data_IF_586926848826
#
_entry.id   IF_586926848826
#
_cell.length_a   1.000
_cell.length_b   1.000
_cell.length_c   1.000
_cell.angle_alpha   90.00
_cell.angle_beta   90.00
_cell.angle_gamma   90.00
#
_symmetry.space_group_name_H-M   'P 1'
#
loop_
_entity.id
_entity.type
_entity.pdbx_description
1 polymer ?
#
# COMPACT_ATOMS: atom_id res chain seq x y z
N UNK A 1 -44.97 -36.19 -1.41
CA UNK A 1 -45.41 -37.19 -1.94
C UNK A 1 -46.11 -37.11 -3.53
N UNK A 2 -45.24 -38.34 -4.09
CA UNK A 2 -45.65 -38.68 -5.58
C UNK A 2 -45.24 -38.15 -6.48
N UNK A 3 -44.25 -38.01 -7.13
CA UNK A 3 -43.67 -39.11 -8.37
C UNK A 3 -45.44 -39.76 -9.23
N UNK A 4 -44.66 -39.60 -10.57
CA UNK A 4 -44.53 -40.10 -11.34
C UNK A 4 -45.17 -39.94 -12.92
N UNK A 5 -43.94 -40.25 -13.84
CA UNK A 5 -43.92 -41.14 -15.37
C UNK A 5 -44.52 -39.97 -16.28
N UNK A 6 -44.54 -40.60 -17.81
CA UNK A 6 -43.24 -41.49 -18.75
C UNK A 6 -43.70 -40.98 -19.79
N UNK A 7 -42.39 -41.61 -20.92
CA UNK A 7 -42.47 -42.73 -21.61
C UNK A 7 -42.18 -42.42 -23.18
N UNK A 8 -41.28 -42.59 -23.84
CA UNK A 8 -41.57 -43.51 -25.31
C UNK A 8 -40.62 -42.71 -26.44
N UNK A 9 -39.40 -42.31 -27.41
CA UNK A 9 -38.61 -43.68 -27.14
C UNK A 9 -38.73 -44.14 -28.57
N UNK A 10 -38.19 -44.03 -29.94
CA UNK A 10 -37.92 -44.68 -30.89
C UNK A 10 -36.35 -44.54 -31.53
N UNK A 11 -35.57 -45.81 -31.95
CA UNK A 11 -34.63 -45.75 -32.32
C UNK A 11 -34.77 -46.32 -33.52
N UNK A 12 -33.30 -45.71 -34.52
CA UNK A 12 -33.09 -46.35 -35.66
C UNK A 12 -31.98 -46.12 -35.46
N UNK A 13 -30.78 -46.99 -36.75
CA UNK A 13 -29.50 -47.42 -36.26
C UNK A 13 -29.15 -47.37 -37.43
N UNK A 14 -27.48 -46.96 -37.90
CA UNK A 14 -26.52 -47.51 -38.67
C UNK A 14 -24.96 -46.75 -38.24
N UNK A 15 -24.13 -47.43 -37.23
CA UNK A 15 -22.75 -47.93 -37.15
C UNK A 15 -21.95 -46.47 -37.90
N UNK A 16 -20.76 -46.47 -37.25
CA UNK A 16 -19.68 -45.96 -37.68
C UNK A 16 -18.50 -45.61 -36.21
N UNK A 17 -17.97 -46.20 -36.13
CA UNK A 17 -16.87 -46.49 -35.28
C UNK A 17 -15.68 -44.84 -35.33
N UNK A 18 -15.47 -44.46 -34.14
CA UNK A 18 -13.92 -44.10 -33.99
C UNK A 18 -13.88 -43.32 -32.64
N UNK A 19 -13.05 -44.18 -31.56
CA UNK A 19 -13.07 -43.44 -30.32
C UNK A 19 -11.89 -42.43 -30.69
N UNK A 20 -11.66 -41.03 -29.52
CA UNK A 20 -11.61 -42.04 -27.98
C UNK A 20 -12.11 -39.96 -27.66
N UNK A 21 -12.76 -40.07 -26.17
CA UNK A 21 -12.74 -40.01 -24.77
C UNK A 21 -12.99 -38.17 -24.81
N UNK A 22 -14.02 -37.85 -24.38
CA UNK A 22 -14.24 -36.67 -23.37
C UNK A 22 -13.84 -36.87 -22.14
N UNK A 23 -14.08 -36.12 -20.96
CA UNK A 23 -15.17 -35.75 -20.49
C UNK A 23 -14.57 -34.65 -19.38
N UNK A 24 -15.64 -33.63 -18.77
CA UNK A 24 -15.65 -32.87 -17.56
C UNK A 24 -15.77 -33.84 -16.82
N UNK A 25 -16.45 -32.78 -15.29
CA UNK A 25 -15.69 -32.66 -14.48
C UNK A 25 -16.41 -33.69 -12.72
N UNK A 26 -15.87 -33.59 -11.80
CA UNK A 26 -16.30 -34.49 -10.20
C UNK A 26 -15.77 -33.89 -9.43
N UNK A 27 -17.18 -33.31 -8.61
CA UNK A 27 -17.07 -32.81 -6.99
C UNK A 27 -16.70 -33.56 -5.85
N UNK A 28 -15.99 -34.15 -4.66
CA UNK A 28 -15.86 -34.56 -3.53
C UNK A 28 -14.68 -34.86 -3.19
N UNK A 29 -14.15 -34.93 -1.83
CA UNK A 29 -14.59 -35.11 -0.77
C UNK A 29 -13.54 -34.90 0.35
N UNK A 30 -14.00 -34.53 1.97
CA UNK A 30 -13.07 -34.67 3.09
C UNK A 30 -12.97 -36.19 3.32
N UNK A 31 -11.75 -36.48 4.02
CA UNK A 31 -11.32 -37.66 4.58
C UNK A 31 -10.40 -38.35 3.75
N UNK A 32 -10.03 -39.52 4.48
CA UNK A 32 -9.62 -39.22 5.94
C UNK A 32 -8.20 -39.27 6.21
N UNK A 33 -7.66 -39.21 7.95
CA UNK A 33 -6.44 -38.94 7.96
C UNK A 33 -5.39 -40.19 7.82
N UNK A 34 -4.18 -40.45 7.52
CA UNK A 34 -3.56 -41.05 7.28
C UNK A 34 -2.48 -41.25 8.54
N UNK A 35 -2.56 -42.71 9.11
CA UNK A 35 -2.20 -42.99 10.07
C UNK A 35 -0.76 -43.90 9.77
N UNK A 36 0.20 -44.10 10.20
CA UNK A 36 1.32 -44.57 9.54
C UNK A 36 1.72 -45.00 10.93
N UNK A 37 1.80 -46.49 11.20
CA UNK A 37 2.79 -47.44 12.27
C UNK A 37 4.42 -47.06 11.69
N UNK A 38 4.81 -47.34 12.70
CA UNK A 38 6.27 -47.13 13.19
C UNK A 38 7.15 -48.42 13.12
N UNK A 39 8.31 -48.14 12.46
CA UNK A 39 9.56 -48.95 12.81
C UNK A 39 10.15 -48.74 13.77
N UNK A 40 10.56 -49.71 14.70
CA UNK A 40 11.62 -49.66 15.90
C UNK A 40 12.15 -48.79 15.94
N UNK A 41 12.28 -47.49 17.00
CA UNK A 41 13.36 -46.79 17.32
C UNK A 41 12.69 -45.77 18.68
N UNK A 42 12.91 -46.77 19.76
CA UNK A 42 12.60 -45.74 21.00
C UNK A 42 13.49 -44.44 21.62
N UNK A 43 13.04 -43.53 22.31
CA UNK A 43 11.88 -42.98 22.60
C UNK A 43 11.24 -41.97 21.66
N UNK A 44 11.15 -41.43 20.35
CA UNK A 44 10.96 -40.44 20.03
C UNK A 44 9.66 -40.13 18.28
N UNK A 45 8.38 -40.87 18.56
CA UNK A 45 7.76 -41.65 17.77
C UNK A 45 6.50 -40.37 18.20
N UNK A 46 6.36 -39.02 17.32
CA UNK A 46 4.67 -38.34 17.55
C UNK A 46 4.68 -37.63 16.55
N UNK A 47 3.85 -37.81 15.10
CA UNK A 47 3.30 -36.57 14.69
C UNK A 47 3.81 -35.05 14.27
N UNK A 48 4.11 -35.18 12.76
CA UNK A 48 4.48 -33.84 12.48
C UNK A 48 2.74 -33.64 11.31
N UNK A 49 2.49 -32.60 11.96
CA UNK A 49 1.25 -31.63 11.05
C UNK A 49 1.58 -30.42 10.26
N UNK A 50 1.65 -30.55 9.21
CA UNK A 50 2.18 -29.46 7.82
C UNK A 50 1.13 -28.71 7.69
N UNK A 51 0.96 -27.05 8.15
CA UNK A 51 0.23 -26.28 7.41
C UNK A 51 0.78 -25.11 6.84
N UNK A 52 0.65 -25.55 5.24
CA UNK A 52 0.55 -24.42 4.20
C UNK A 52 2.11 -24.05 4.14
N UNK A 53 2.35 -24.04 2.39
CA UNK A 53 3.17 -23.72 1.69
C UNK A 53 2.85 -22.37 1.24
N UNK A 54 4.13 -21.40 1.55
CA UNK A 54 4.36 -20.17 1.28
C UNK A 54 5.74 -20.06 0.62
N UNK A 55 6.07 -19.48 -1.02
CA UNK A 55 7.18 -19.49 -1.23
C UNK A 55 8.10 -18.13 -0.25
N UNK A 56 8.96 -18.91 0.03
CA UNK A 56 10.56 -18.84 0.56
C UNK A 56 10.88 -19.87 1.63
N UNK A 57 11.63 -20.61 1.79
CA UNK A 57 11.56 -22.23 2.85
C UNK A 57 11.98 -21.47 4.27
N UNK A 58 10.94 -21.62 5.10
CA UNK A 58 11.13 -21.82 6.51
C UNK A 58 10.02 -22.34 7.16
N UNK A 59 9.93 -24.01 7.28
CA UNK A 59 9.14 -24.85 8.59
C UNK A 59 9.16 -24.70 9.64
N UNK A 60 8.67 -24.49 10.51
CA UNK A 60 8.24 -24.31 11.76
C UNK A 60 7.54 -25.70 12.76
N UNK A 61 8.48 -26.65 13.26
CA UNK A 61 8.37 -27.14 13.79
C UNK A 61 8.62 -27.47 15.48
N UNK A 62 7.07 -27.61 16.02
CA UNK A 62 7.49 -27.38 17.44
C UNK A 62 7.35 -28.86 17.87
N UNK A 63 8.60 -28.98 18.79
CA UNK A 63 8.78 -30.17 19.53
C UNK A 63 8.61 -30.38 20.88
N UNK A 64 8.21 -31.52 21.85
CA UNK A 64 7.64 -31.36 23.41
C UNK A 64 8.57 -30.76 24.45
N UNK A 65 10.03 -30.31 23.67
CA UNK A 65 10.98 -29.06 24.47
C UNK A 65 10.95 -28.14 23.95
N UNK A 66 9.89 -27.42 22.92
CA UNK A 66 10.72 -25.97 22.40
C UNK A 66 10.76 -25.74 20.80
N UNK A 67 10.69 -24.94 20.27
CA UNK A 67 10.95 -24.27 19.05
C UNK A 67 12.56 -24.73 18.33
N UNK A 68 12.82 -25.54 17.34
CA UNK A 68 13.70 -26.16 16.52
C UNK A 68 13.34 -25.46 15.24
N UNK A 69 14.91 -24.38 15.25
CA UNK A 69 15.42 -24.05 13.90
C UNK A 69 16.04 -24.89 13.20
N UNK A 70 15.62 -25.97 11.61
CA UNK A 70 16.41 -26.06 10.71
C UNK A 70 17.08 -25.23 10.07
N UNK A 71 18.60 -25.26 10.51
CA UNK A 71 19.40 -23.99 9.55
C UNK A 71 20.05 -25.12 8.45
N UNK A 72 20.52 -24.68 7.50
CA UNK A 72 20.95 -25.11 6.16
C UNK A 72 22.70 -25.61 6.31
N UNK A 73 23.03 -25.73 7.85
CA UNK A 73 24.39 -25.98 8.62
C UNK A 73 24.84 -27.08 8.95
N UNK A 74 23.28 -27.74 9.05
CA UNK A 74 23.43 -29.23 10.06
C UNK A 74 24.11 -29.98 9.47
N UNK A 75 24.93 -30.92 10.48
CA UNK A 75 26.18 -31.78 9.87
C UNK A 75 25.80 -32.62 8.78
N UNK A 76 26.75 -32.66 7.90
CA UNK A 76 27.11 -33.57 6.46
C UNK A 76 27.22 -35.02 6.71
N UNK A 77 26.72 -35.48 7.90
CA UNK A 77 27.04 -37.20 7.90
C UNK A 77 24.93 -37.37 8.15
N UNK A 78 24.55 -36.60 8.21
CA UNK A 78 22.89 -37.52 7.57
C UNK A 78 22.50 -38.04 5.61
N UNK A 79 23.15 -38.62 5.49
CA UNK A 79 23.14 -39.28 3.98
C UNK A 79 22.71 -40.71 3.75
N UNK A 80 21.56 -40.87 3.92
CA UNK A 80 20.76 -41.79 3.11
C UNK A 80 19.37 -41.70 2.87
N UNK A 81 19.75 -41.51 0.72
CA UNK A 81 18.47 -41.93 -0.11
C UNK A 81 17.42 -41.53 -0.16
N UNK A 82 16.98 -40.07 -0.83
CA UNK A 82 15.74 -39.86 -1.45
C UNK A 82 15.52 -40.49 -3.00
N UNK A 83 15.71 -41.88 -3.17
CA UNK A 83 15.69 -42.52 -4.14
C UNK A 83 14.59 -43.52 -4.49
N UNK A 84 13.05 -43.08 -3.99
CA UNK A 84 12.22 -43.73 -4.22
C UNK A 84 10.98 -42.54 -4.39
N UNK A 85 10.66 -41.89 -5.17
CA UNK A 85 9.22 -41.20 -5.51
C UNK A 85 9.21 -41.25 -7.21
N UNK A 86 8.42 -41.76 -7.77
CA UNK A 86 8.07 -41.26 -8.94
C UNK A 86 6.69 -40.13 -9.25
N UNK A 87 7.27 -39.23 -9.99
CA UNK A 87 6.94 -38.32 -10.53
C UNK A 87 6.06 -37.27 -9.48
N UNK A 88 6.96 -35.80 -9.47
CA UNK A 88 6.39 -34.65 -9.07
C UNK A 88 6.20 -34.22 -10.48
N UNK A 89 4.79 -33.41 -11.29
CA UNK A 89 5.14 -32.87 -12.11
C UNK A 89 4.41 -31.49 -11.76
N UNK A 90 5.58 -30.73 -12.33
CA UNK A 90 5.74 -29.14 -12.36
C UNK A 90 5.07 -28.43 -13.27
N UNK A 91 3.70 -27.84 -13.23
CA UNK A 91 3.15 -27.12 -14.06
C UNK A 91 4.31 -26.04 -14.39
N UNK A 92 4.57 -26.49 -16.05
CA UNK A 92 5.39 -24.90 -16.64
C UNK A 92 4.64 -23.85 -16.49
N UNK A 93 4.29 -22.68 -15.81
CA UNK A 93 3.54 -21.59 -16.54
C UNK A 93 4.66 -21.54 -18.08
N UNK A 94 3.92 -21.08 -18.64
CA UNK A 94 3.99 -21.26 -20.36
C UNK A 94 4.07 -19.09 -20.48
N UNK A 95 5.37 -18.85 -20.14
CA UNK A 95 6.29 -17.96 -20.50
C UNK A 95 6.31 -17.59 -21.92
N UNK A 96 5.46 -16.54 -22.51
CA UNK A 96 5.41 -16.04 -23.43
C UNK A 96 6.93 -15.29 -23.33
N UNK A 97 7.74 -15.26 -24.26
CA UNK A 97 9.07 -14.22 -24.04
C UNK A 97 8.84 -13.15 -24.89
N UNK A 98 8.53 -11.86 -24.31
CA UNK A 98 8.36 -10.24 -25.41
C UNK A 98 8.52 -9.27 -24.24
N UNK A 99 9.55 -8.63 -24.33
CA UNK A 99 10.12 -7.42 -23.84
C UNK A 99 10.85 -7.80 -22.18
N UNK A 100 11.71 -7.08 -22.30
CA UNK A 100 13.00 -6.65 -20.97
C UNK A 100 12.11 -5.48 -20.33
N UNK A 101 11.66 -5.91 -19.14
CA UNK A 101 10.94 -4.71 -18.57
C UNK A 101 12.35 -4.85 -17.19
N UNK A 102 13.43 -4.59 -17.28
CA UNK A 102 14.43 -4.74 -15.78
C UNK A 102 14.18 -5.00 -14.42
N UNK A 103 14.08 -6.54 -14.35
CA UNK A 103 13.29 -6.20 -12.72
C UNK A 103 14.63 -6.06 -11.46
N UNK A 104 14.47 -4.84 -11.02
CA UNK A 104 15.51 -4.90 -9.96
C UNK A 104 15.50 -5.82 -8.73
N UNK A 105 16.42 -6.18 -8.89
CA UNK A 105 16.38 -7.31 -7.86
C UNK A 105 16.43 -6.65 -5.57
N UNK A 106 15.65 -7.67 -5.36
CA UNK A 106 15.64 -6.86 -3.67
C UNK A 106 16.55 -6.35 -2.72
N UNK A 107 17.52 -6.70 -3.38
CA UNK A 107 19.42 -5.97 -3.12
C UNK A 107 19.81 -5.14 -3.99
N UNK A 108 18.83 -4.45 -4.88
CA UNK A 108 19.34 -3.19 -5.22
C UNK A 108 19.83 -2.44 -4.30
N UNK A 109 21.00 -1.27 -4.79
CA UNK A 109 21.90 -0.79 -4.09
C UNK A 109 21.79 0.80 -4.29
N UNK A 110 21.83 1.79 -3.39
CA UNK A 110 20.93 2.80 -3.44
C UNK A 110 21.98 3.94 -4.84
N UNK A 111 22.87 3.23 -5.10
CA UNK A 111 23.80 3.30 -6.35
C UNK A 111 22.96 3.27 -7.72
N UNK A 112 21.78 1.89 -7.51
CA UNK A 112 21.67 1.43 -9.00
C UNK A 112 20.41 2.44 -8.82
N UNK A 113 19.72 2.58 -7.61
CA UNK A 113 18.40 3.39 -7.81
C UNK A 113 18.88 4.92 -8.76
N UNK A 114 20.09 5.29 -8.09
CA UNK A 114 20.48 6.55 -8.39
C UNK A 114 20.38 6.65 -9.85
N UNK A 115 21.00 5.62 -10.31
CA UNK A 115 21.54 5.47 -11.79
C UNK A 115 20.24 5.23 -12.35
N UNK A 116 19.47 4.73 -11.96
CA UNK A 116 18.05 4.67 -12.34
C UNK A 116 16.89 6.14 -12.59
N UNK A 117 17.17 6.46 -11.49
CA UNK A 117 16.71 7.73 -11.34
C UNK A 117 17.69 9.15 -12.55
N UNK A 118 18.44 8.65 -12.96
CA UNK A 118 19.32 9.78 -13.93
C UNK A 118 19.07 9.16 -15.13
N UNK A 119 18.34 8.11 -15.51
CA UNK A 119 18.55 7.83 -17.06
C UNK A 119 17.97 9.00 -17.78
N UNK A 120 17.87 9.01 -19.00
CA UNK A 120 16.69 10.13 -19.67
C UNK A 120 15.06 9.64 -19.43
N UNK A 121 14.47 10.24 -20.10
CA UNK A 121 13.10 10.61 -19.45
C UNK A 121 11.84 9.77 -19.90
N UNK A 122 12.40 9.65 -21.32
CA UNK A 122 11.59 8.76 -22.35
C UNK A 122 11.98 7.56 -21.72
N UNK A 123 13.14 7.02 -21.38
CA UNK A 123 13.44 5.58 -21.40
C UNK A 123 12.69 5.64 -20.28
N UNK A 124 13.18 5.90 -18.66
CA UNK A 124 12.48 5.53 -17.64
C UNK A 124 11.24 5.39 -17.67
N UNK A 125 10.20 6.89 -18.36
CA UNK A 125 9.06 6.67 -18.59
C UNK A 125 8.37 5.43 -19.03
N UNK A 126 9.40 5.05 -20.33
CA UNK A 126 8.89 3.66 -21.07
C UNK A 126 9.07 2.59 -20.32
N UNK A 127 10.00 2.84 -19.27
CA UNK A 127 10.20 1.19 -18.36
C UNK A 127 8.95 1.51 -17.29
N UNK A 128 8.63 2.54 -16.69
CA UNK A 128 7.91 2.60 -15.92
C UNK A 128 6.24 2.49 -16.29
N UNK A 129 6.09 2.99 -17.91
CA UNK A 129 4.80 2.69 -18.15
C UNK A 129 4.50 1.13 -18.71
N UNK A 130 5.48 0.47 -19.31
CA UNK A 130 5.28 -0.79 -19.20
C UNK A 130 4.95 -1.97 -17.60
N UNK A 131 6.02 -1.21 -16.78
CA UNK A 131 5.92 -1.94 -15.33
C UNK A 131 4.22 -1.74 -14.87
N UNK A 132 3.46 -0.31 -15.33
CA UNK A 132 1.87 -0.33 -15.29
C UNK A 132 1.15 -1.59 -15.95
N UNK A 133 1.47 -1.38 -16.86
CA UNK A 133 0.64 -2.32 -17.83
C UNK A 133 0.59 -3.74 -17.56
N UNK A 134 1.89 -4.04 -17.29
CA UNK A 134 2.55 -5.46 -16.73
C UNK A 134 1.55 -5.92 -15.21
N UNK A 135 1.52 -5.01 -14.05
CA UNK A 135 1.16 -5.33 -12.90
C UNK A 135 -0.30 -4.53 -12.46
N UNK A 136 -1.07 -3.58 -13.54
CA UNK A 136 -2.00 -2.58 -13.02
C UNK A 136 -2.76 -2.87 -14.03
N UNK A 137 -4.15 -2.89 -13.73
CA UNK A 137 -5.66 -2.79 -14.67
C UNK A 137 -5.88 -1.54 -15.24
N UNK A 138 -6.08 -1.22 -16.37
CA UNK A 138 -5.95 0.08 -17.07
C UNK A 138 -7.30 0.89 -16.37
N UNK A 139 -7.05 1.30 -15.35
CA UNK A 139 -8.24 1.95 -14.20
C UNK A 139 -6.93 3.10 -13.88
N UNK A 140 -7.34 4.54 -13.55
CA UNK A 140 -7.19 5.57 -12.77
C UNK A 140 -8.59 6.33 -11.88
N UNK A 141 -7.50 5.84 -10.90
CA UNK A 141 -8.88 6.57 -9.66
C UNK A 141 -8.74 7.83 -9.19
N UNK A 142 -9.73 9.02 -9.33
CA UNK A 142 -9.40 10.40 -9.08
C UNK A 142 -10.27 10.67 -7.83
N UNK A 143 -9.28 10.83 -6.62
CA UNK A 143 -9.86 10.95 -5.55
C UNK A 143 -9.77 12.73 -5.26
N UNK A 144 -11.11 12.65 -4.84
CA UNK A 144 -12.62 13.84 -4.81
C UNK A 144 -12.90 14.29 -3.11
N UNK A 145 -11.98 13.48 -1.74
CA UNK A 145 -12.64 13.28 -0.69
C UNK A 145 -14.05 14.06 -0.11
N UNK A 146 -14.20 15.41 -0.58
CA UNK A 146 -14.91 16.47 0.06
C UNK A 146 -14.30 17.34 1.34
N UNK A 147 -13.24 17.06 2.02
CA UNK A 147 -12.36 17.92 2.24
C UNK A 147 -12.38 19.04 1.99
N UNK A 148 -12.06 19.38 0.77
CA UNK A 148 -12.11 20.94 -0.40
C UNK A 148 -13.43 20.28 -1.29
N UNK A 149 -13.87 21.61 -1.70
CA UNK A 149 -14.91 21.44 -3.16
C UNK A 149 -13.46 21.34 -3.96
N UNK A 150 -14.70 20.64 -4.75
CA UNK A 150 -13.75 20.62 -6.27
C UNK A 150 -14.73 20.37 -7.02
N UNK A 151 -15.22 21.05 -8.33
CA UNK A 151 -15.83 21.10 -9.02
C UNK A 151 -15.47 21.40 -10.51
N UNK A 152 -15.74 20.80 -11.55
CA UNK A 152 -15.39 20.94 -13.14
C UNK A 152 -16.45 20.67 -14.15
N UNK A 153 -16.25 20.28 -15.40
CA UNK A 153 -17.47 20.08 -16.34
C UNK A 153 -17.71 18.82 -15.78
N UNK A 154 -16.78 17.91 -15.50
CA UNK A 154 -16.67 16.23 -15.48
C UNK A 154 -17.09 15.74 -13.63
N UNK A 155 -17.36 16.56 -12.95
CA UNK A 155 -17.66 16.23 -11.68
C UNK A 155 -17.84 17.14 -10.54
N UNK A 156 -18.39 16.88 -9.51
CA UNK A 156 -18.45 18.03 -8.63
C UNK A 156 -18.51 17.14 -7.04
N UNK A 157 -17.82 17.42 -6.17
CA UNK A 157 -17.75 16.55 -5.16
C UNK A 157 -18.83 16.57 -3.72
N UNK A 158 -19.21 15.63 -3.38
CA UNK A 158 -19.87 16.37 -1.67
C UNK A 158 -18.97 17.00 -1.04
N UNK A 159 -19.73 17.74 -0.11
CA UNK A 159 -18.60 18.24 1.11
C UNK A 159 -19.12 17.49 1.76
N UNK A 160 -17.60 17.46 2.93
CA UNK A 160 -17.54 16.23 3.94
C UNK A 160 -17.46 14.85 4.12
N UNK A 161 -18.26 14.02 2.51
CA UNK A 161 -17.96 12.96 2.46
C UNK A 161 -16.74 11.74 2.82
N UNK A 162 -15.76 12.49 3.02
CA UNK A 162 -15.00 12.07 3.51
C UNK A 162 -13.74 13.11 4.13
N UNK A 163 -13.68 13.64 5.93
CA UNK A 163 -13.62 14.37 6.58
C UNK A 163 -12.18 14.25 7.34
N UNK A 164 -11.90 15.73 7.46
CA UNK A 164 -10.41 14.95 8.40
C UNK A 164 -10.48 15.88 9.70
N UNK A 165 -10.14 15.16 10.86
CA UNK A 165 -10.14 15.57 12.22
C UNK A 165 -8.76 15.34 13.06
N UNK A 166 -8.65 16.59 13.74
CA UNK A 166 -7.11 16.85 14.67
C UNK A 166 -7.33 16.29 15.92
N UNK A 167 -6.56 15.45 16.16
CA UNK A 167 -6.77 15.48 17.87
C UNK A 167 -6.37 16.16 18.43
N UNK A 168 -5.29 17.40 18.03
CA UNK A 168 -4.53 17.70 18.86
C UNK A 168 -5.00 19.46 18.37
N UNK A 169 -6.04 19.83 17.82
CA UNK A 169 -6.58 20.85 16.84
C UNK A 169 -5.25 21.84 16.44
N UNK A 170 -4.64 22.85 16.72
CA UNK A 170 -3.75 23.84 15.95
C UNK A 170 -2.51 23.21 16.56
N UNK A 171 -1.97 22.24 17.24
CA UNK A 171 -1.35 22.89 18.10
C UNK A 171 -0.46 21.73 17.56
N UNK A 172 1.17 22.07 17.55
CA UNK A 172 1.83 21.20 16.92
C UNK A 172 3.48 21.71 18.05
N UNK A 173 3.76 20.72 18.32
CA UNK A 173 5.02 20.83 18.74
C UNK A 173 6.04 21.08 17.87
N UNK A 174 6.37 19.94 17.24
CA UNK A 174 7.93 20.29 15.99
C UNK A 174 7.91 22.18 15.04
N UNK A 175 7.02 22.25 15.31
CA UNK A 175 6.59 23.77 14.29
C UNK A 175 7.77 23.66 12.91
N UNK A 176 7.45 22.26 12.25
CA UNK A 176 8.58 22.05 10.92
C UNK A 176 8.31 23.11 10.11
N UNK A 177 9.45 23.42 9.24
CA UNK A 177 9.56 24.89 8.67
C UNK A 177 8.72 24.84 7.11
N UNK A 178 8.42 23.63 6.80
CA UNK A 178 7.51 23.43 5.82
C UNK A 178 5.79 24.06 6.10
N UNK A 179 5.73 24.33 7.34
CA UNK A 179 4.13 23.91 8.21
C UNK A 179 3.80 24.71 9.01
N UNK A 180 4.84 24.64 10.27
CA UNK A 180 4.57 25.43 11.50
C UNK A 180 3.04 25.08 11.78
N UNK A 181 2.57 24.28 11.79
CA UNK A 181 1.43 23.73 12.16
C UNK A 181 0.25 24.08 11.28
N UNK A 182 0.42 25.24 10.23
CA UNK A 182 -0.83 25.65 9.51
C UNK A 182 -1.37 24.38 8.45
N UNK A 183 -1.04 23.53 8.17
CA UNK A 183 -1.68 22.18 7.72
C UNK A 183 -2.82 21.93 8.65
N UNK A 184 -2.97 21.88 10.19
CA UNK A 184 -3.95 21.48 10.88
C UNK A 184 -5.01 22.25 11.15
N UNK A 185 -4.96 23.84 10.27
CA UNK A 185 -6.18 24.74 10.18
C UNK A 185 -7.11 24.68 9.12
N UNK A 186 -6.89 22.92 8.23
CA UNK A 186 -7.69 22.28 7.27
C UNK A 186 -8.32 21.75 7.92
N UNK A 187 -8.21 21.25 8.93
CA UNK A 187 -8.65 20.03 10.06
C UNK A 187 -9.49 20.55 11.25
N UNK A 188 -10.55 19.73 11.18
CA UNK A 188 -11.74 20.11 12.33
C UNK A 188 -10.93 19.73 13.56
N UNK A 189 -10.74 20.53 14.86
CA UNK A 189 -10.37 19.74 16.18
C UNK A 189 -11.10 19.08 16.72
N UNK A 190 -10.91 18.22 17.37
CA UNK A 190 -11.36 17.21 17.81
C UNK A 190 -10.63 16.38 19.01
N UNK A 191 -10.38 17.20 19.99
CA UNK A 191 -8.83 17.55 21.19
C UNK A 191 -8.99 16.66 22.08
N UNK A 192 -10.51 15.98 22.38
CA UNK A 192 -10.90 14.94 23.45
C UNK A 192 -11.32 13.90 22.62
N UNK A 193 -11.41 12.49 23.31
CA UNK A 193 -12.03 11.27 23.05
C UNK A 193 -13.60 11.72 22.52
N UNK A 194 -14.31 12.65 23.36
CA UNK A 194 -15.69 12.99 23.74
C UNK A 194 -15.66 13.98 22.20
N UNK A 195 -14.99 15.05 22.45
CA UNK A 195 -15.15 15.84 20.99
C UNK A 195 -15.04 15.18 19.63
N UNK A 196 -14.21 14.04 19.71
CA UNK A 196 -14.04 13.36 18.67
C UNK A 196 -15.32 12.36 17.95
N UNK A 197 -15.94 11.76 19.38
CA UNK A 197 -17.22 10.67 19.40
C UNK A 197 -18.50 12.22 18.73
N UNK A 198 -18.34 13.24 19.22
CA UNK A 198 -19.22 14.36 19.01
C UNK A 198 -19.23 14.60 17.11
N UNK A 199 -17.95 15.12 17.05
CA UNK A 199 -17.80 15.38 15.34
C UNK A 199 -17.96 14.06 14.72
N UNK A 200 -17.48 12.88 14.98
CA UNK A 200 -17.97 11.60 14.36
C UNK A 200 -19.27 11.53 13.86
N UNK A 201 -20.60 11.49 14.92
CA UNK A 201 -22.03 11.45 14.93
C UNK A 201 -22.13 12.88 14.53
N UNK A 202 -22.09 13.96 14.84
CA UNK A 202 -22.43 14.92 13.53
C UNK A 202 -21.88 15.12 12.02
N UNK A 203 -21.06 14.23 11.77
CA UNK A 203 -20.08 14.12 10.38
C UNK A 203 -20.74 12.75 9.54
N UNK A 204 -21.49 11.80 9.94
CA UNK A 204 -22.13 10.86 9.88
C UNK A 204 -23.38 11.37 9.37
N UNK A 205 -24.10 12.42 10.19
CA UNK A 205 -25.47 13.02 10.13
C UNK A 205 -25.42 13.94 8.57
N UNK A 206 -24.42 14.17 8.25
CA UNK A 206 -23.92 14.95 7.35
C UNK A 206 -23.56 13.91 6.18
N UNK A 207 -23.41 12.70 5.70
CA UNK A 207 -23.74 11.73 4.97
C UNK A 207 -22.17 11.11 4.73
N UNK A 208 -21.13 11.81 6.06
CA UNK A 208 -20.11 11.61 5.36
C UNK A 208 -19.44 9.72 5.78
N UNK A 209 -18.29 9.17 4.81
CA UNK A 209 -18.40 7.39 4.83
C UNK A 209 -17.27 7.45 5.27
N UNK A 210 -16.18 8.29 6.06
CA UNK A 210 -15.23 8.38 6.07
C UNK A 210 -14.16 9.54 6.94
N UNK A 211 -13.46 9.25 7.62
CA UNK A 211 -12.44 10.37 8.35
C UNK A 211 -10.76 9.74 8.33
N UNK A 212 -10.03 10.95 7.86
CA UNK A 212 -8.78 11.18 8.19
C UNK A 212 -8.25 11.55 9.63
N UNK A 213 -7.82 10.70 11.04
CA UNK A 213 -7.51 11.27 12.29
C UNK A 213 -6.07 11.34 11.99
N UNK A 214 -5.79 12.80 12.52
CA UNK A 214 -4.07 12.90 12.84
C UNK A 214 -4.20 13.92 13.87
N UNK A 215 -2.98 14.86 13.51
CA UNK A 215 -2.69 15.88 14.57
C UNK A 215 -1.53 16.38 14.74
N UNK A 216 -1.30 17.87 15.26
CA UNK A 216 0.40 18.24 15.43
C UNK A 216 0.85 17.05 16.19
N UNK A 217 2.42 17.21 16.03
CA UNK A 217 3.40 16.07 16.04
C UNK A 217 3.83 16.71 17.49
N UNK A 218 4.55 15.70 18.74
CA UNK A 218 5.16 15.60 19.78
C UNK A 218 6.37 15.72 18.88
N UNK A 219 7.60 16.50 20.41
CA UNK A 219 8.77 16.46 20.18
C UNK A 219 9.15 14.93 19.08
N UNK A 220 9.22 13.70 19.86
CA UNK A 220 9.46 12.63 19.84
C UNK A 220 8.72 12.61 18.11
N UNK A 221 8.33 13.22 17.38
CA UNK A 221 7.36 13.06 15.77
C UNK A 221 5.97 12.39 15.64
N UNK A 222 5.74 11.77 16.98
CA UNK A 222 4.44 10.89 17.36
C UNK A 222 3.36 12.35 17.18
N UNK A 223 1.84 11.60 16.47
CA UNK A 223 0.87 12.27 17.17
C UNK A 223 0.31 11.57 18.25
N UNK A 224 -0.33 12.42 19.19
CA UNK A 224 -0.31 11.56 20.28
C UNK A 224 -1.96 11.18 20.60
N UNK A 225 -2.17 10.06 19.76
CA UNK A 225 -3.40 9.34 19.56
C UNK A 225 -3.77 8.37 20.51
N UNK A 226 -2.56 7.87 21.26
CA UNK A 226 -3.15 6.88 22.73
C UNK A 226 -4.52 7.33 23.39
N UNK A 227 -4.88 8.21 23.55
CA UNK A 227 -5.87 9.14 24.51
C UNK A 227 -7.43 7.92 23.61
N UNK A 228 -7.24 8.83 22.24
CA UNK A 228 -8.31 8.62 21.66
C UNK A 228 -8.20 7.29 20.90
N UNK A 229 -7.70 6.33 21.32
CA UNK A 229 -7.66 5.01 20.35
C UNK A 229 -9.56 4.84 20.85
N UNK A 230 -9.79 4.40 22.29
CA UNK A 230 -10.63 4.13 22.11
C UNK A 230 -12.03 4.60 21.23
N UNK A 231 -12.38 6.17 21.23
CA UNK A 231 -13.15 7.06 20.36
C UNK A 231 -12.65 6.55 19.05
N UNK A 232 -11.23 6.36 18.65
CA UNK A 232 -11.10 5.59 17.19
C UNK A 232 -11.79 4.44 16.91
N UNK A 233 -11.56 3.53 17.69
CA UNK A 233 -12.63 2.50 17.87
C UNK A 233 -14.21 2.39 17.46
N UNK A 234 -14.44 3.18 18.94
CA UNK A 234 -15.68 3.63 18.21
C UNK A 234 -16.42 3.96 17.09
N UNK A 235 -15.71 5.18 16.08
CA UNK A 235 -16.11 5.76 15.14
C UNK A 235 -16.07 4.70 13.88
N UNK A 236 -15.30 3.43 14.10
CA UNK A 236 -15.15 1.82 13.15
C UNK A 236 -16.53 1.37 13.59
N UNK A 237 -16.89 1.46 14.59
CA UNK A 237 -18.14 0.80 14.88
C UNK A 237 -19.24 0.91 14.40
N UNK A 238 -19.63 2.78 14.09
CA UNK A 238 -20.44 3.20 13.15
C UNK A 238 -20.33 3.34 11.88
N UNK A 239 -19.63 2.15 11.59
CA UNK A 239 -19.29 2.35 9.95
C UNK A 239 -18.53 3.47 9.19
N UNK A 240 -17.75 3.99 9.82
CA UNK A 240 -16.98 5.30 9.13
C UNK A 240 -15.95 4.37 8.45
N UNK A 241 -15.08 4.64 7.69
CA UNK A 241 -13.62 4.51 7.09
C UNK A 241 -13.22 5.11 8.03
N UNK A 242 -12.04 4.76 8.73
CA UNK A 242 -10.99 5.72 9.11
C UNK A 242 -9.52 5.37 8.92
N UNK A 243 -8.98 6.12 8.59
CA UNK A 243 -7.61 5.92 8.27
C UNK A 243 -6.65 7.38 9.14
N UNK A 244 -5.74 7.06 9.76
CA UNK A 244 -4.92 7.49 10.90
C UNK A 244 -3.48 7.92 9.82
N UNK A 245 -2.90 9.21 10.41
CA UNK A 245 -1.77 9.53 10.18
C UNK A 245 -1.11 9.80 11.34
N UNK A 246 0.27 8.92 11.47
CA UNK A 246 0.28 8.83 13.03
C UNK A 246 1.75 9.66 13.15
N UNK A 247 2.53 9.93 12.31
CA UNK A 247 3.96 10.59 12.55
C UNK A 247 4.78 9.17 12.92
N UNK A 248 5.84 9.03 13.49
CA UNK A 248 6.82 8.03 14.40
C UNK A 248 5.85 7.89 15.27
N UNK A 249 4.90 6.68 15.35
CA UNK A 249 4.37 5.96 16.39
C UNK A 249 5.12 4.98 17.46
N UNK A 250 4.45 5.07 17.99
CA UNK A 250 5.57 3.48 19.15
C UNK A 250 4.15 2.75 19.07
N UNK A 251 5.01 1.52 19.27
CA UNK A 251 4.36 -0.39 19.24
C UNK A 251 3.14 -0.12 20.10
N UNK A 252 2.52 0.29 21.21
CA UNK A 252 1.48 0.68 22.02
C UNK A 252 0.45 1.29 21.37
N UNK A 253 0.91 2.28 20.33
CA UNK A 253 -0.13 3.03 20.21
C UNK A 253 -0.67 2.58 18.24
N UNK A 254 0.35 1.40 17.41
CA UNK A 254 0.27 0.59 16.79
C UNK A 254 -0.73 -0.22 16.87
N UNK A 255 -0.63 -0.92 18.11
CA UNK A 255 -1.22 -2.61 18.65
C UNK A 255 -2.48 -1.43 19.28
N UNK A 256 -2.96 -0.79 19.93
CA UNK A 256 -3.87 0.20 19.90
C UNK A 256 -4.55 0.53 18.73
N UNK A 257 -4.08 1.20 17.42
CA UNK A 257 -4.87 0.99 16.35
C UNK A 257 -5.26 -0.17 15.47
N UNK A 258 -4.56 -1.27 15.56
CA UNK A 258 -4.79 -2.53 15.07
C UNK A 258 -6.57 -2.80 15.77
N UNK A 259 -6.33 -3.04 17.07
CA UNK A 259 -7.51 -3.44 18.00
C UNK A 259 -8.47 -2.65 17.73
N UNK A 260 -8.36 -1.12 17.54
CA UNK A 260 -9.61 -0.55 17.09
C UNK A 260 -9.77 -0.48 15.61
N UNK A 261 -8.92 -1.70 14.72
CA UNK A 261 -10.03 -1.93 13.51
C UNK A 261 -9.48 -0.84 12.46
N UNK A 262 -8.73 0.02 12.71
CA UNK A 262 -8.72 1.20 11.12
C UNK A 262 -8.56 0.64 10.22
N UNK A 263 -8.74 0.99 9.09
CA UNK A 263 -8.50 0.83 7.71
C UNK A 263 -7.22 0.67 6.96
N UNK A 264 -6.47 1.99 7.22
CA UNK A 264 -5.26 2.16 7.25
C UNK A 264 -4.15 3.36 7.81
N UNK A 265 -2.80 3.13 8.02
CA UNK A 265 -2.06 4.31 8.56
C UNK A 265 -1.22 4.54 7.44
N UNK A 266 -1.17 5.97 7.48
CA UNK A 266 -0.41 6.79 6.70
C UNK A 266 0.79 7.63 7.59
N UNK A 267 2.26 7.78 6.99
CA UNK A 267 2.83 8.60 7.39
C UNK A 267 4.01 9.03 6.76
N UNK A 268 4.41 10.28 6.65
CA UNK A 268 5.84 10.88 5.73
C UNK A 268 6.91 9.79 5.91
N UNK A 269 7.33 9.58 4.70
CA UNK A 269 8.89 7.85 4.97
C UNK A 269 10.02 9.21 4.72
N UNK A 270 11.00 9.91 5.73
CA UNK A 270 12.06 10.54 4.72
C UNK A 270 13.54 9.98 5.04
N UNK A 271 13.99 9.87 4.33
CA UNK A 271 15.17 9.20 3.76
C UNK A 271 16.79 9.64 3.95
N UNK A 272 16.76 11.27 4.70
CA UNK A 272 18.04 11.64 4.79
C UNK A 272 17.72 12.72 6.09
N UNK A 273 18.81 12.05 7.30
CA UNK A 273 19.04 12.72 8.26
C UNK A 273 18.84 14.26 8.61
N UNK A 274 19.74 14.92 7.23
CA UNK A 274 19.54 16.30 7.23
C UNK A 274 18.47 16.75 7.34
N UNK A 275 17.62 16.40 6.06
CA UNK A 275 16.04 16.96 6.18
C UNK A 275 15.04 16.69 7.58
N UNK A 276 15.64 15.51 7.87
CA UNK A 276 14.80 15.74 9.38
C UNK A 276 14.75 16.46 10.45
N UNK A 277 16.75 16.62 10.65
CA UNK A 277 17.00 17.89 11.39
C UNK A 277 16.48 19.27 11.18
N UNK A 278 16.97 19.43 9.90
CA UNK A 278 16.84 21.02 9.50
C UNK A 278 15.42 21.30 9.33
N UNK A 279 14.58 20.50 8.76
CA UNK A 279 12.68 20.72 8.65
C UNK A 279 11.95 20.50 9.23
N UNK A 280 12.13 19.12 10.06
CA UNK A 280 11.32 18.53 10.78
C UNK A 280 11.69 18.89 12.43
N UNK A 281 13.39 19.73 12.63
CA UNK A 281 13.70 19.94 13.84
C UNK A 281 13.72 18.31 14.99
N UNK A 282 14.11 17.37 14.27
CA UNK A 282 13.75 15.95 15.48
C UNK A 282 15.75 15.75 14.71
N UNK A 283 15.55 14.86 16.04
CA UNK A 283 16.94 14.03 16.45
C UNK A 283 16.53 12.41 16.16
N UNK A 284 16.18 12.43 14.62
CA UNK A 284 15.76 11.06 14.04
C UNK A 284 16.72 10.89 13.01
N UNK A 285 16.22 9.22 12.45
CA UNK A 285 17.14 9.29 11.60
C UNK A 285 16.29 7.95 10.48
N UNK A 286 16.35 8.11 8.86
CA UNK A 286 15.71 7.64 8.40
C UNK A 286 15.35 5.90 8.89
N UNK A 287 16.37 5.29 9.86
CA UNK A 287 15.72 3.88 10.19
C UNK A 287 15.30 4.07 11.20
N UNK A 288 14.71 5.25 11.42
CA UNK A 288 13.52 5.24 12.38
C UNK A 288 11.94 5.06 11.80
N UNK A 289 12.11 5.95 10.83
CA UNK A 289 10.71 5.85 9.49
C UNK A 289 10.71 3.79 9.40
N UNK A 290 11.77 3.95 8.94
CA UNK A 290 11.99 1.80 8.61
C UNK A 290 11.68 1.17 9.57
N UNK A 291 11.98 1.27 11.00
CA UNK A 291 11.23 0.13 12.40
C UNK A 291 9.84 0.96 12.40
N UNK A 292 9.43 1.87 12.21
CA UNK A 292 7.97 2.35 12.07
C UNK A 292 7.10 1.55 11.18
N UNK A 293 7.60 1.35 9.94
CA UNK A 293 6.85 0.94 8.64
C UNK A 293 6.74 -0.40 9.52
N UNK A 294 7.95 -1.38 9.24
CA UNK A 294 8.66 -2.80 9.71
C UNK A 294 7.15 -2.94 11.09
N UNK A 295 7.47 -2.03 12.11
CA UNK A 295 6.45 -2.33 13.10
C UNK A 295 4.92 -2.41 12.35
N UNK A 296 4.57 -1.32 11.60
CA UNK A 296 3.10 -1.49 11.12
C UNK A 296 2.63 -2.66 10.12
N UNK A 297 3.98 -3.38 9.45
CA UNK A 297 3.94 -4.40 8.86
C UNK A 297 3.93 -5.75 9.61
N UNK A 298 4.53 -5.82 10.61
CA UNK A 298 4.62 -7.18 11.44
C UNK A 298 3.08 -6.98 12.23
N UNK A 299 2.60 -6.03 12.52
CA UNK A 299 1.18 -5.85 13.22
C UNK A 299 0.35 -6.24 11.57
N UNK A 300 0.18 -6.26 10.52
CA UNK A 300 -0.22 -6.16 9.55
C UNK A 300 -1.30 -5.75 9.22
N UNK A 301 -1.05 -4.55 9.71
CA UNK A 301 -1.72 -3.01 9.66
C UNK A 301 -1.32 -2.45 8.40
N UNK A 302 -2.82 -2.32 7.50
CA UNK A 302 -2.23 -2.11 5.88
C UNK A 302 -1.90 -0.24 6.00
N UNK A 303 -0.62 -0.16 5.10
CA UNK A 303 -0.25 1.51 5.29
C UNK A 303 0.19 1.95 4.31
N UNK A 304 -0.03 3.14 3.86
CA UNK A 304 0.13 4.09 2.97
C UNK A 304 1.29 5.38 3.25
N UNK A 305 2.69 4.72 2.91
CA UNK A 305 3.62 5.68 3.57
C UNK A 305 3.70 6.77 2.29
N UNK A 306 3.95 7.93 2.60
CA UNK A 306 4.04 9.39 1.91
C UNK A 306 5.58 9.48 1.08
N UNK A 307 6.18 9.44 0.74
CA UNK A 307 7.61 10.13 0.12
C UNK A 307 6.72 11.86 -0.31
N UNK A 308 7.79 12.41 0.16
CA UNK A 308 7.70 14.03 0.08
C UNK A 308 8.10 15.04 -0.75
N UNK A 309 8.20 14.50 -1.65
CA UNK A 309 8.98 15.60 -3.03
C UNK A 309 9.74 16.90 -2.55
N UNK A 310 11.09 16.96 -2.55
CA UNK A 310 11.24 18.13 -2.14
C UNK A 310 11.21 18.97 -1.03
N UNK A 311 11.12 18.02 0.22
CA UNK A 311 10.84 18.51 1.96
C UNK A 311 12.09 19.14 1.80
N UNK A 312 13.31 19.19 1.83
CA UNK A 312 14.37 19.71 1.81
C UNK A 312 14.98 21.13 1.04
N UNK A 313 13.75 21.95 1.09
CA UNK A 313 13.83 23.14 0.53
C UNK A 313 13.49 23.24 -1.11
N UNK A 314 12.85 22.18 -1.44
CA UNK A 314 12.39 22.22 -2.63
C UNK A 314 13.48 20.74 -3.46
N UNK A 315 14.45 20.75 -2.92
CA UNK A 315 15.70 19.51 -3.57
C UNK A 315 15.47 18.21 -2.96
N UNK A 316 15.07 17.47 -4.16
CA UNK A 316 15.20 16.32 -3.93
C UNK A 316 16.59 15.66 -3.03
N UNK A 317 16.16 15.39 -1.93
CA UNK A 317 17.30 14.88 -0.60
C UNK A 317 16.60 14.02 0.16
N UNK A 318 17.10 12.41 -0.29
CA UNK A 318 16.46 11.18 0.48
C UNK A 318 15.81 10.33 -0.03
N UNK A 319 14.59 11.26 -1.26
CA UNK A 319 13.49 10.44 -1.46
C UNK A 319 13.78 9.31 -2.18
N UNK A 320 15.26 8.93 -2.75
CA UNK A 320 15.18 7.73 -3.37
C UNK A 320 15.27 6.72 -2.15
N UNK A 321 15.78 6.97 -1.52
CA UNK A 321 16.41 6.00 0.25
C UNK A 321 15.16 5.96 0.35
N UNK A 322 14.02 6.92 0.86
CA UNK A 322 12.75 6.19 1.44
C UNK A 322 12.06 5.97 0.12
N UNK A 323 12.13 5.36 -0.71
CA UNK A 323 11.02 4.59 -1.51
C UNK A 323 12.00 3.26 -1.35
N UNK A 324 13.25 3.04 -1.40
CA UNK A 324 14.38 2.11 -0.89
C UNK A 324 13.46 1.37 0.71
N UNK A 325 13.49 1.91 1.58
CA UNK A 325 12.78 1.78 2.61
C UNK A 325 11.11 1.42 2.57
N UNK A 326 10.57 1.62 1.96
CA UNK A 326 9.33 1.50 1.28
C UNK A 326 9.44 0.28 0.32
N UNK A 327 10.40 -0.25 -0.56
CA UNK A 327 10.11 -1.08 -1.01
C UNK A 327 10.65 -2.31 -0.05
N UNK A 328 11.69 -2.00 0.76
CA UNK A 328 12.05 -3.31 1.47
C UNK A 328 10.81 -3.90 2.58
N UNK A 329 10.26 -2.70 3.22
CA UNK A 329 9.37 -3.28 4.18
C UNK A 329 8.21 -3.61 3.29
N UNK A 330 7.95 -3.09 2.03
CA UNK A 330 6.32 -2.94 1.29
C UNK A 330 5.51 -2.51 2.09
N UNK A 331 4.51 -2.18 1.54
CA UNK A 331 3.32 -0.72 1.48
C UNK A 331 2.06 -1.54 0.88
N UNK A 332 0.96 -1.66 0.94
CA UNK A 332 -0.58 -1.39 0.60
C UNK A 332 -0.72 -0.25 -0.94
N UNK A 333 0.02 0.83 -0.41
CA UNK A 333 -0.63 1.80 -1.30
C UNK A 333 0.99 2.59 -1.53
N UNK A 334 1.57 3.28 -2.36
CA UNK A 334 2.55 4.41 -2.32
C UNK A 334 2.05 5.42 -2.54
N UNK A 335 2.65 6.86 -1.69
CA UNK A 335 1.62 7.78 -1.84
C UNK A 335 2.79 8.79 -2.47
N UNK A 336 2.90 9.59 -3.71
CA UNK A 336 3.84 10.82 -3.91
C UNK A 336 3.39 11.91 -3.51
N UNK A 337 3.40 12.61 -2.53
CA UNK A 337 2.81 14.04 -2.58
C UNK A 337 4.43 15.46 -3.17
N UNK A 338 3.70 16.57 -3.15
CA UNK A 338 4.87 17.30 -3.42
C UNK A 338 5.12 18.37 -2.57
N UNK A 339 6.12 18.95 -2.10
CA UNK A 339 6.30 20.16 -0.98
C UNK A 339 5.10 21.15 -1.64
N UNK A 340 4.60 22.12 -0.75
CA UNK A 340 3.82 22.45 -1.39
C UNK A 340 3.92 23.84 -0.46
N UNK A 341 4.92 25.38 -0.99
CA UNK A 341 5.63 26.67 0.51
C UNK A 341 3.83 27.11 0.60
N UNK A 342 4.23 26.98 1.76
CA UNK A 342 2.65 27.34 2.45
C UNK A 342 3.48 28.83 3.22
N UNK A 343 2.39 29.54 2.89
CA UNK A 343 2.35 31.26 3.36
C UNK A 343 2.79 31.58 4.85
N UNK A 344 3.01 32.31 5.57
CA UNK A 344 3.71 32.35 6.67
C UNK A 344 4.81 31.41 7.20
N UNK A 345 5.19 30.65 6.67
CA UNK A 345 6.08 29.59 7.13
C UNK A 345 7.93 29.89 6.50
N UNK A 346 8.75 29.06 7.05
CA UNK A 346 10.18 29.96 6.56
C UNK A 346 10.44 29.36 5.28
N UNK A 347 9.54 28.20 4.72
CA UNK A 347 10.04 27.82 3.33
C UNK A 347 8.64 28.20 2.25
N UNK A 348 8.27 29.84 2.55
CA UNK A 348 7.04 30.53 1.99
C UNK A 348 7.55 30.42 0.66
N UNK A 349 8.63 30.78 0.56
CA UNK A 349 9.50 31.45 -0.79
C UNK A 349 10.71 30.58 -1.30
N UNK A 350 10.15 28.85 -1.26
CA UNK A 350 11.30 28.38 -1.72
C UNK A 350 10.64 27.83 -3.32
N UNK A 351 11.19 27.87 -4.26
CA UNK A 351 11.18 27.34 -5.12
C UNK A 351 10.68 25.82 -5.27
N UNK A 352 10.09 25.34 -6.06
CA UNK A 352 8.87 24.19 -6.23
C UNK A 352 9.66 23.30 -7.04
N UNK A 353 9.66 21.71 -6.27
CA UNK A 353 10.49 20.90 -7.60
C UNK A 353 9.79 20.82 -8.99
N UNK A 354 10.21 20.37 -9.80
CA UNK A 354 9.97 20.66 -11.17
C UNK A 354 9.41 19.62 -11.62
N UNK A 355 8.87 19.62 -12.35
CA UNK A 355 7.54 18.89 -12.73
C UNK A 355 8.78 17.84 -13.13
N UNK A 356 9.32 17.50 -14.15
CA UNK A 356 9.91 16.47 -14.61
C UNK A 356 11.06 15.65 -13.25
N UNK A 357 11.49 16.30 -12.33
CA UNK A 357 11.72 15.46 -10.75
C UNK A 357 10.59 14.96 -10.60
N UNK A 358 9.39 15.13 -10.18
CA UNK A 358 8.82 14.88 -9.88
C UNK A 358 7.68 13.73 -10.54
N UNK A 359 8.44 13.13 -11.70
CA UNK A 359 8.07 12.50 -12.98
C UNK A 359 8.86 11.20 -12.99
N UNK A 360 10.18 11.78 -12.63
CA UNK A 360 11.17 10.87 -12.53
C UNK A 360 10.82 9.97 -11.60
N UNK A 361 10.99 10.81 -9.79
CA UNK A 361 10.60 10.08 -8.86
C UNK A 361 9.68 9.27 -9.06
N UNK A 362 7.95 9.38 -9.59
CA UNK A 362 7.23 8.69 -9.57
C UNK A 362 7.64 7.06 -10.42
N UNK A 363 8.31 7.63 -11.62
CA UNK A 363 7.99 6.41 -12.36
C UNK A 363 9.40 5.48 -11.73
N UNK A 364 10.40 6.10 -11.04
CA UNK A 364 11.04 5.40 -10.36
C UNK A 364 10.74 4.41 -9.40
N UNK A 365 9.37 5.22 -8.30
CA UNK A 365 8.48 4.87 -7.44
C UNK A 365 7.85 3.26 -8.06
N UNK A 366 7.13 3.46 -9.20
CA UNK A 366 6.83 2.29 -10.19
C UNK A 366 7.32 1.38 -10.30
N UNK A 367 8.90 1.53 -10.80
CA UNK A 367 9.76 0.56 -11.26
C UNK A 367 10.34 -0.25 -9.82
N UNK A 368 10.62 0.29 -8.55
CA UNK A 368 10.84 -0.40 -7.64
C UNK A 368 9.78 -0.71 -6.87
N UNK A 369 8.39 -0.77 -7.16
CA UNK A 369 7.27 -1.31 -6.62
C UNK A 369 5.70 -1.88 -7.48
N UNK A 370 6.91 -2.53 -8.59
CA UNK A 370 5.45 -2.55 -9.76
C UNK A 370 4.19 -3.13 -9.16
N UNK A 371 4.25 -3.76 -8.27
CA UNK A 371 3.04 -4.55 -7.77
C UNK A 371 2.39 -3.94 -6.85
N UNK A 372 2.84 -2.61 -5.96
CA UNK A 372 1.73 -1.65 -5.12
C UNK A 372 1.14 -0.12 -5.74
N UNK A 373 0.40 -0.38 -5.36
CA UNK A 373 -0.52 0.57 -6.04
C UNK A 373 -0.05 2.04 -5.62
N UNK A 374 0.27 2.83 -6.81
CA UNK A 374 0.57 4.21 -6.87
C UNK A 374 -0.18 5.46 -7.08
N UNK A 375 0.14 6.37 -6.45
CA UNK A 375 -0.84 7.59 -5.88
C UNK A 375 0.16 8.69 -6.24
N UNK A 376 -0.67 9.87 -6.89
CA UNK A 376 -0.06 10.97 -6.57
C UNK A 376 -0.72 12.33 -5.89
N UNK A 377 -0.32 12.30 -4.65
CA UNK A 377 -1.31 12.70 -3.31
C UNK A 377 -1.83 14.07 -3.70
N UNK A 378 -2.70 14.24 -2.58
CA UNK A 378 -3.33 16.05 -2.62
C UNK A 378 -2.36 17.38 -2.71
N UNK A 379 -1.31 16.93 -1.48
CA UNK A 379 -0.13 17.98 -1.35
C UNK A 379 0.52 17.97 -2.50
N UNK A 380 0.09 19.29 -3.39
CA UNK A 380 1.08 19.88 -4.36
C UNK A 380 1.24 21.26 -4.91
N UNK A 381 1.92 22.15 -5.16
CA UNK A 381 1.85 23.39 -5.97
C UNK A 381 1.02 23.31 -6.42
N UNK A 382 0.23 24.67 -7.04
CA UNK A 382 -1.00 25.03 -7.56
C UNK A 382 -0.60 25.48 -9.12
N UNK A 383 -1.06 25.85 -9.89
CA UNK A 383 -1.15 25.94 -11.54
C UNK A 383 -0.51 25.75 -12.29
N UNK A 384 0.43 26.06 -13.32
CA UNK A 384 0.61 25.21 -14.70
C UNK A 384 1.34 24.49 -13.92
N UNK A 385 2.37 24.21 -13.04
CA UNK A 385 3.38 23.62 -12.45
C UNK A 385 2.41 22.40 -11.97
N UNK A 386 1.31 22.12 -11.87
CA UNK A 386 0.11 21.12 -10.89
C UNK A 386 -0.16 20.04 -11.83
N UNK A 387 -0.12 21.23 -13.58
CA UNK A 387 -0.58 19.84 -14.25
C UNK A 387 0.52 18.94 -15.24
N UNK A 388 1.51 20.05 -15.48
CA UNK A 388 2.70 19.38 -15.58
C UNK A 388 3.08 18.09 -15.18
N UNK A 389 2.93 18.21 -13.55
CA UNK A 389 2.97 17.09 -12.60
C UNK A 389 2.16 16.12 -12.56
N UNK A 390 1.11 16.65 -13.14
CA UNK A 390 -0.19 15.71 -13.03
C UNK A 390 -0.07 14.47 -14.60
N UNK A 391 0.38 15.39 -15.19
CA UNK A 391 0.52 14.84 -17.08
C UNK A 391 1.88 13.61 -16.97
N UNK A 392 2.75 14.37 -15.78
CA UNK A 392 4.29 13.41 -15.90
C UNK A 392 3.84 12.14 -15.19
N UNK A 393 3.26 12.21 -13.81
CA UNK A 393 2.94 11.22 -12.76
C UNK A 393 1.77 10.41 -13.83
N UNK A 394 0.94 10.62 -14.32
CA UNK A 394 0.41 9.76 -15.32
C UNK A 394 0.97 8.88 -16.41
N UNK A 395 1.73 9.60 -17.23
CA UNK A 395 2.86 9.07 -17.51
C UNK A 395 3.74 7.89 -17.55
N UNK A 396 4.16 8.19 -16.17
CA UNK A 396 4.94 7.73 -15.71
C UNK A 396 4.16 5.83 -14.40
N UNK A 397 2.68 6.02 -14.87
CA UNK A 397 2.03 5.21 -14.51
C UNK A 397 1.56 4.99 -12.96
N UNK A 398 1.11 5.97 -12.65
CA UNK A 398 -0.09 5.87 -10.99
C UNK A 398 -1.10 5.57 -11.56
N UNK A 399 -1.71 4.92 -10.45
CA UNK A 399 -3.12 4.26 -10.79
C UNK A 399 -3.92 5.12 -9.71
N UNK A 400 -4.07 6.38 -9.41
CA UNK A 400 -4.57 6.94 -8.39
C UNK A 400 -4.15 8.54 -8.56
N UNK A 401 -5.09 9.76 -8.38
CA UNK A 401 -5.16 11.09 -8.38
C UNK A 401 -5.57 12.11 -7.72
N UNK A 402 -5.49 12.62 -6.73
CA UNK A 402 -6.28 13.54 -6.03
C UNK A 402 -6.22 14.40 -6.79
N UNK A 403 -7.20 14.91 -6.88
CA UNK A 403 -7.87 16.72 -7.33
C UNK A 403 -7.18 16.61 -8.79
N UNK A 404 -7.33 16.14 -9.51
CA UNK A 404 -6.56 16.07 -10.57
C UNK A 404 -7.57 17.72 -12.04
N UNK A 405 -6.65 18.19 -12.80
CA UNK A 405 -6.63 19.23 -13.50
C UNK A 405 -7.59 18.28 -14.50
N UNK A 406 -8.11 19.32 -14.94
CA UNK A 406 -9.62 18.50 -16.36
C UNK A 406 -8.59 17.61 -17.28
N UNK A 407 -7.47 18.53 -17.83
CA UNK A 407 -6.31 18.47 -18.69
C UNK A 407 -6.27 17.15 -18.68
N UNK A 408 -5.74 16.45 -17.51
CA UNK A 408 -5.08 15.61 -16.85
C UNK A 408 -6.10 14.61 -16.85
N UNK A 409 -7.43 14.66 -16.75
CA UNK A 409 -8.31 13.62 -16.99
C UNK A 409 -8.65 13.06 -18.46
N UNK A 410 -8.72 14.44 -19.52
CA UNK A 410 -8.55 14.01 -20.98
C UNK A 410 -7.33 13.07 -21.25
N UNK A 411 -6.19 13.48 -20.75
CA UNK A 411 -5.13 12.80 -21.04
C UNK A 411 -5.13 11.43 -20.85
N UNK A 412 -5.70 11.19 -19.72
CA UNK A 412 -5.37 9.65 -19.26
C UNK A 412 -6.76 8.97 -19.79
N UNK A 413 -7.51 9.48 -20.26
CA UNK A 413 -8.92 8.97 -21.14
C UNK A 413 -8.08 8.92 -22.59
N UNK A 414 -7.28 9.56 -23.38
CA UNK A 414 -6.52 9.51 -24.71
C UNK A 414 -5.79 8.56 -24.61
N UNK A 415 -4.79 8.35 -23.32
CA UNK A 415 -4.30 7.04 -23.03
C UNK A 415 -4.32 5.98 -22.97
N UNK A 416 -5.91 6.01 -23.03
CA UNK A 416 -7.38 4.74 -23.06
C UNK A 416 -6.86 4.18 -21.47
N UNK A 417 -6.90 4.85 -20.07
CA UNK A 417 -7.57 4.45 -19.23
C UNK A 417 -9.15 4.63 -18.77
N UNK A 418 -9.32 3.77 -18.29
CA UNK A 418 -10.87 3.96 -17.47
C UNK A 418 -10.62 5.03 -16.28
N UNK A 419 -11.15 6.33 -16.55
CA UNK A 419 -10.97 6.95 -15.07
C UNK A 419 -12.22 7.01 -14.35
N UNK A 420 -11.99 6.94 -13.08
CA UNK A 420 -13.40 6.93 -12.29
C UNK A 420 -13.06 7.72 -10.70
N UNK A 421 -14.38 8.65 -10.81
CA UNK A 421 -14.09 9.63 -9.77
C UNK A 421 -14.45 8.65 -7.93
N UNK A 422 -13.61 9.34 -7.06
CA UNK A 422 -14.28 8.86 -5.72
C UNK A 422 -14.06 9.53 -4.67
N UNK A 423 -15.20 9.96 -4.08
CA UNK A 423 -15.39 10.41 -2.83
C UNK A 423 -14.41 10.09 -1.39
N UNK A 424 -12.90 9.80 -1.62
CA UNK A 424 -12.18 9.32 -0.26
C UNK A 424 -11.21 9.61 -0.44
N UNK A 425 -10.13 9.43 0.54
CA UNK A 425 -9.09 9.97 0.53
C UNK A 425 -7.75 9.00 -0.93
N UNK A 426 -7.50 10.03 -1.33
CA UNK A 426 -6.18 9.34 -2.39
C UNK A 426 -5.76 7.98 -2.03
N UNK A 427 -5.31 7.55 -0.58
CA UNK A 427 -4.65 6.04 0.31
C UNK A 427 -5.71 5.18 -0.28
N UNK A 428 -7.18 5.58 -0.27
CA UNK A 428 -8.25 4.36 -0.53
C UNK A 428 -9.18 4.36 -1.70
N UNK A 429 -8.23 5.03 -2.71
CA UNK A 429 -8.53 5.00 -3.81
C UNK A 429 -7.43 4.72 -5.23
N UNK A 430 -7.43 3.61 -4.91
CA UNK A 430 -6.59 2.27 -5.62
C UNK A 430 -7.09 1.01 -6.30
#
# INVERSE_FOLDING_TARGET
MRFQYSTNGHASNRRGRFLTSGTFPVILALGPALTFHACDCSPCARRITIRQFTGDVLAYVTTHDGPCTIDADCDPHCTRRLSSYSRVTFMRSIHQPGRNTPKIARSARLEDIQTLFNQPWDTLQAAAWAARGAHHPDDLALAVPGGKRYETERYRNTPHRFASLSVTGHDCDLMCDHCRGRLLLGMRPATTPESLLEKGQALIAQGCEGVLISGGAGIDGAVPLEPHLTAIAQLKSWGLRVIVHTGLLDRATAEGLKSAGIDQVLFDVIGDAVTIRDVLHMDRTPDDYARALATLRELEIPVAPHIVAGLHFGQLRGELRALDIVRQAGADVLVIVVLRPLRHTPMADVAPVTPEAVGRLVAVARLLNPDVPLTLGCARPSGPAKVEMERRAVLAGVNGLAYPDPRTVRLAEELGLRVSFVERCCTLAV
#
